data_IF_629010822137
#
_entry.id   IF_629010822137
#
_cell.length_a   1.000
_cell.length_b   1.000
_cell.length_c   1.000
_cell.angle_alpha   90.00
_cell.angle_beta   90.00
_cell.angle_gamma   90.00
#
_symmetry.space_group_name_H-M   'P 1'
#
loop_
_entity.id
_entity.type
_entity.pdbx_description
1 polymer ?
#
# COMPACT_ATOMS: atom_id res chain seq x y z
N UNK A 1 1.22 -20.56 1.77
CA UNK A 1 2.86 -21.02 1.78
C UNK A 1 2.86 -19.88 3.28
N UNK A 2 3.48 -21.10 4.48
CA UNK A 2 3.60 -20.33 5.92
C UNK A 2 4.53 -19.10 5.69
N UNK A 3 4.02 -17.90 6.15
CA UNK A 3 4.72 -16.53 6.56
C UNK A 3 5.75 -16.72 7.45
N UNK A 4 7.21 -16.91 7.30
CA UNK A 4 8.05 -17.42 8.80
C UNK A 4 7.99 -15.71 9.29
N UNK A 5 7.82 -15.87 10.76
CA UNK A 5 7.69 -14.51 11.66
C UNK A 5 8.90 -14.65 12.51
N UNK A 6 9.39 -13.70 12.96
CA UNK A 6 10.34 -13.10 13.80
C UNK A 6 9.44 -13.00 15.55
N UNK A 7 9.77 -13.38 16.53
CA UNK A 7 8.91 -12.26 17.67
C UNK A 7 10.41 -11.14 18.16
N UNK A 8 9.52 -9.51 17.97
CA UNK A 8 9.89 -8.57 18.47
C UNK A 8 9.04 -8.21 19.70
N UNK A 9 10.03 -7.73 20.64
CA UNK A 9 9.56 -7.32 21.98
C UNK A 9 9.47 -5.44 21.39
N UNK A 10 8.34 -5.17 21.26
CA UNK A 10 8.04 -4.04 21.17
C UNK A 10 7.91 -3.12 22.24
N UNK A 11 8.06 -1.92 23.07
CA UNK A 11 7.68 -0.85 24.00
C UNK A 11 6.30 -0.10 23.60
N UNK A 12 5.27 0.21 24.67
CA UNK A 12 4.14 0.41 24.24
C UNK A 12 4.21 2.20 23.65
N UNK A 13 4.15 2.38 23.22
CA UNK A 13 4.10 3.86 22.67
C UNK A 13 3.30 4.96 23.61
N UNK A 14 2.48 4.32 24.19
CA UNK A 14 1.47 5.29 25.11
C UNK A 14 2.36 5.02 26.63
N UNK A 15 3.05 4.40 26.88
CA UNK A 15 3.07 4.03 28.36
C UNK A 15 4.49 3.22 28.40
N UNK A 16 5.61 3.85 28.55
CA UNK A 16 6.96 3.31 28.28
C UNK A 16 7.48 2.10 30.00
N UNK A 17 6.62 2.48 30.77
CA UNK A 17 6.50 1.89 32.22
C UNK A 17 6.05 0.53 32.09
N UNK A 18 5.23 -0.29 30.93
CA UNK A 18 4.37 -1.16 30.81
C UNK A 18 5.69 -2.25 30.23
N UNK A 19 6.07 -3.40 30.97
CA UNK A 19 7.15 -4.34 30.65
C UNK A 19 6.51 -4.74 28.38
N UNK A 20 7.20 -4.88 27.61
CA UNK A 20 7.97 -4.96 26.78
C UNK A 20 6.54 -5.93 26.19
N UNK A 21 5.67 -6.14 25.19
CA UNK A 21 5.07 -7.41 24.34
C UNK A 21 5.84 -7.82 23.04
N UNK A 22 5.41 -9.09 23.31
CA UNK A 22 6.32 -9.89 22.36
C UNK A 22 5.31 -9.45 20.98
N UNK A 23 5.26 -9.14 19.59
CA UNK A 23 4.78 -9.62 18.47
C UNK A 23 5.45 -9.87 17.52
N UNK A 24 4.36 -11.06 16.61
CA UNK A 24 5.04 -11.66 15.51
C UNK A 24 5.15 -10.44 14.01
N UNK A 25 5.95 -10.28 14.19
CA UNK A 25 6.69 -10.11 12.18
C UNK A 25 7.10 -10.41 11.40
N UNK A 26 6.53 -10.66 10.59
CA UNK A 26 6.61 -11.21 8.87
C UNK A 26 7.97 -10.68 8.59
N UNK A 27 9.36 -12.08 8.44
CA UNK A 27 10.41 -12.22 8.14
C UNK A 27 10.00 -12.18 6.52
N UNK A 28 10.76 -10.85 5.81
CA UNK A 28 10.36 -11.14 4.48
C UNK A 28 11.39 -12.07 3.66
N UNK A 29 11.20 -13.17 3.07
CA UNK A 29 12.16 -14.32 2.22
C UNK A 29 12.41 -13.59 1.26
N UNK A 30 12.74 -12.93 0.40
CA UNK A 30 13.13 -12.47 -0.35
C UNK A 30 12.45 -10.84 -0.78
N UNK A 31 13.12 -10.62 -2.24
CA UNK A 31 12.44 -9.54 -3.11
C UNK A 31 11.85 -9.89 -4.70
N UNK A 32 10.81 -10.08 -5.40
CA UNK A 32 11.00 -10.56 -6.41
C UNK A 32 11.10 -9.53 -7.45
N UNK A 33 11.31 -9.50 -8.59
CA UNK A 33 11.60 -8.23 -9.60
C UNK A 33 10.54 -8.56 -10.48
N UNK A 34 10.25 -7.44 -11.35
CA UNK A 34 9.17 -7.41 -11.99
C UNK A 34 9.39 -8.27 -13.37
N UNK A 35 10.54 -8.16 -13.59
CA UNK A 35 11.35 -9.10 -15.05
C UNK A 35 11.12 -10.86 -14.77
N UNK A 36 11.02 -11.13 -13.69
CA UNK A 36 10.98 -12.18 -12.76
C UNK A 36 9.70 -12.93 -13.04
N UNK A 37 8.98 -12.20 -12.36
CA UNK A 37 7.11 -12.21 -12.44
C UNK A 37 6.83 -12.15 -13.81
N UNK A 38 7.25 -11.74 -14.64
CA UNK A 38 6.75 -11.23 -16.18
C UNK A 38 6.86 -12.28 -16.42
N UNK A 39 7.58 -13.45 -16.63
CA UNK A 39 8.03 -14.45 -17.44
C UNK A 39 7.33 -15.69 -16.42
N UNK A 40 6.63 -15.47 -15.51
CA UNK A 40 5.50 -16.48 -14.60
C UNK A 40 4.12 -15.98 -15.03
N UNK A 41 3.58 -14.97 -15.30
CA UNK A 41 2.52 -14.28 -15.69
C UNK A 41 2.45 -14.63 -17.03
N UNK A 42 3.86 -14.48 -18.11
CA UNK A 42 3.39 -15.01 -19.28
C UNK A 42 3.68 -16.45 -19.16
N UNK A 43 3.91 -17.25 -18.76
CA UNK A 43 3.31 -18.52 -18.35
C UNK A 43 1.56 -18.95 -18.20
N UNK A 44 1.32 -18.08 -18.12
CA UNK A 44 -0.42 -18.22 -17.62
C UNK A 44 -1.33 -17.62 -18.30
N UNK A 45 -0.83 -16.64 -18.95
CA UNK A 45 -1.67 -15.63 -19.90
C UNK A 45 -1.16 -15.75 -21.38
N UNK A 46 -1.72 -15.11 -22.62
CA UNK A 46 -1.24 -14.77 -23.90
C UNK A 46 -0.34 -14.13 -24.21
N UNK A 47 -0.26 -13.24 -23.09
CA UNK A 47 0.58 -12.01 -23.43
C UNK A 47 2.04 -12.07 -23.00
N UNK A 48 3.13 -11.50 -23.78
CA UNK A 48 3.95 -11.26 -23.89
C UNK A 48 4.44 -11.01 -22.89
N UNK A 49 5.69 -11.01 -22.14
CA UNK A 49 6.97 -10.43 -21.33
C UNK A 49 7.18 -9.10 -21.46
N UNK A 50 7.26 -8.42 -22.49
CA UNK A 50 7.41 -7.18 -23.16
C UNK A 50 5.99 -6.37 -22.88
N UNK A 51 5.25 -7.02 -23.17
CA UNK A 51 3.78 -6.08 -23.20
C UNK A 51 3.53 -6.35 -21.22
N UNK A 52 3.58 -7.13 -20.62
CA UNK A 52 3.50 -7.58 -19.03
C UNK A 52 4.23 -6.54 -18.44
N UNK A 53 5.44 -5.62 -19.02
CA UNK A 53 6.40 -5.01 -18.75
C UNK A 53 6.00 -3.33 -18.94
N UNK A 54 5.10 -3.23 -20.17
CA UNK A 54 4.73 -2.29 -20.73
C UNK A 54 3.40 -1.99 -19.54
N UNK A 55 2.14 -2.94 -19.37
CA UNK A 55 0.65 -2.71 -18.78
C UNK A 55 1.27 -1.77 -17.24
N UNK A 56 1.96 -2.21 -16.63
CA UNK A 56 2.43 -1.33 -15.24
C UNK A 56 2.59 0.24 -15.56
N UNK A 57 3.70 0.47 -16.42
CA UNK A 57 3.99 1.49 -16.80
C UNK A 57 2.28 2.16 -17.18
N UNK A 58 1.83 2.07 -18.21
CA UNK A 58 0.70 2.65 -18.36
C UNK A 58 -0.35 2.99 -17.54
N UNK A 59 -0.20 1.80 -16.74
CA UNK A 59 -1.28 1.82 -15.46
C UNK A 59 -0.86 2.51 -14.66
N UNK A 60 0.53 3.06 -14.15
CA UNK A 60 0.59 3.90 -13.27
C UNK A 60 0.91 5.56 -13.66
N UNK A 61 0.76 5.67 -15.17
CA UNK A 61 0.22 7.03 -15.79
C UNK A 61 -1.34 7.41 -15.67
N UNK A 62 -1.78 6.27 -15.52
CA UNK A 62 -3.82 6.74 -15.81
C UNK A 62 -3.83 6.69 -14.27
N UNK A 63 -3.08 5.86 -13.79
CA UNK A 63 -3.23 6.23 -12.28
C UNK A 63 -2.92 7.49 -11.57
N UNK A 64 -1.49 8.09 -11.67
CA UNK A 64 -1.49 9.99 -11.73
C UNK A 64 -2.76 10.31 -12.25
N UNK A 65 -3.36 10.35 -13.26
CA UNK A 65 -4.20 11.14 -14.14
C UNK A 65 -5.38 10.84 -13.15
N UNK A 66 -5.96 10.21 -12.53
CA UNK A 66 -7.12 9.65 -12.19
C UNK A 66 -7.25 10.13 -10.36
N UNK A 67 -5.68 9.66 -9.87
CA UNK A 67 -5.58 10.19 -8.57
C UNK A 67 -4.99 11.97 -8.55
N UNK A 68 -5.10 12.29 -9.68
CA UNK A 68 -4.92 13.92 -9.67
C UNK A 68 -5.74 14.59 -9.46
N UNK A 69 -7.18 13.41 -10.59
CA UNK A 69 -8.13 14.41 -10.85
C UNK A 69 -9.09 14.09 -9.45
N UNK A 70 -8.60 13.45 -7.90
CA UNK A 70 -9.21 13.63 -6.79
C UNK A 70 -9.94 12.03 -6.84
N UNK A 71 -10.22 11.25 -7.60
CA UNK A 71 -10.95 10.07 -7.91
C UNK A 71 -10.26 8.55 -6.93
N UNK A 72 -11.04 8.16 -6.36
CA UNK A 72 -10.61 6.83 -6.13
C UNK A 72 -10.09 5.63 -6.91
N UNK A 73 -8.72 4.82 -7.15
CA UNK A 73 -8.45 4.25 -8.41
C UNK A 73 -8.78 2.43 -7.76
N UNK A 74 -9.75 1.81 -7.95
CA UNK A 74 -10.05 0.39 -7.50
C UNK A 74 -9.53 -0.51 -8.11
N UNK A 75 -8.72 -1.49 -7.89
CA UNK A 75 -8.38 -2.62 -8.82
C UNK A 75 -8.88 -3.62 -8.71
N UNK A 76 -10.07 -3.79 -8.54
CA UNK A 76 -10.57 -4.94 -8.04
C UNK A 76 -10.35 -5.69 -6.83
N UNK A 77 -9.83 -6.94 -6.89
CA UNK A 77 -9.50 -7.70 -5.32
C UNK A 77 -7.92 -7.55 -5.28
N UNK A 78 -6.90 -6.44 -6.17
CA UNK A 78 -6.19 -5.92 -5.37
C UNK A 78 -6.03 -5.18 -4.80
N UNK A 79 -7.41 -4.00 -4.75
CA UNK A 79 -7.17 -3.16 -3.93
C UNK A 79 -7.68 -1.61 -4.02
N UNK A 80 -7.47 -0.68 -3.55
CA UNK A 80 -7.90 0.76 -3.70
C UNK A 80 -6.69 1.61 -3.50
N UNK A 81 -6.57 2.53 -4.16
CA UNK A 81 -5.38 4.00 -4.35
C UNK A 81 -6.68 5.04 -3.87
N UNK A 82 -6.40 5.84 -2.84
CA UNK A 82 -6.87 6.96 -2.54
C UNK A 82 -5.60 8.11 -2.06
N UNK A 83 -5.76 9.42 -2.68
CA UNK A 83 -5.19 10.28 -2.00
C UNK A 83 -5.84 11.14 -1.02
N UNK A 84 -5.08 11.30 0.18
CA UNK A 84 -5.43 11.60 1.52
C UNK A 84 -4.39 12.92 1.90
N UNK A 85 -5.31 14.17 1.88
CA UNK A 85 -4.61 15.25 2.71
C UNK A 85 -4.26 14.91 4.21
N UNK A 86 -3.55 14.96 4.86
CA UNK A 86 -3.02 15.46 5.90
C UNK A 86 -2.56 16.98 6.25
N UNK A 87 -2.78 17.45 7.79
CA UNK A 87 -2.64 18.53 8.26
C UNK A 87 -3.26 18.87 9.87
N UNK A 88 -2.86 20.10 10.25
CA UNK A 88 -3.43 20.45 11.73
C UNK A 88 -4.92 20.40 11.94
N UNK A 89 -5.52 19.84 12.24
CA UNK A 89 -6.88 20.63 13.00
C UNK A 89 -7.09 21.59 13.70
N UNK A 90 -8.00 22.30 12.94
CA UNK A 90 -8.65 23.56 13.62
C UNK A 90 -9.31 23.59 14.31
N UNK A 91 -9.53 23.98 15.26
CA UNK A 91 -10.73 24.19 16.62
C UNK A 91 -12.17 24.56 15.99
N UNK A 92 -12.15 25.29 15.23
CA UNK A 92 -12.91 25.56 14.67
C UNK A 92 -13.13 25.67 12.76
N UNK A 93 -14.04 25.35 11.93
CA UNK A 93 -14.15 26.12 10.68
C UNK A 93 -13.97 27.11 9.92
N UNK A 94 -13.92 28.21 10.91
CA UNK A 94 -13.47 29.45 10.49
C UNK A 94 -12.20 29.54 10.25
N UNK A 95 -11.19 29.07 11.46
CA UNK A 95 -9.92 29.18 11.57
C UNK A 95 -9.14 28.36 10.39
N UNK A 96 -9.98 27.19 9.64
CA UNK A 96 -9.25 26.52 8.53
C UNK A 96 -8.93 27.10 7.44
N UNK A 97 -7.79 27.05 7.45
CA UNK A 97 -6.67 27.53 5.97
C UNK A 97 -6.26 26.52 5.03
N UNK A 98 -6.30 26.41 4.20
CA UNK A 98 -5.04 25.69 2.83
C UNK A 98 -3.75 26.06 3.79
N UNK A 99 -3.46 26.28 4.44
CA UNK A 99 -2.05 26.32 5.27
C UNK A 99 -1.89 25.43 5.94
N UNK A 100 -2.68 25.34 6.35
CA UNK A 100 -3.26 24.03 7.91
C UNK A 100 -2.57 22.31 6.77
N UNK A 101 -2.90 22.48 5.45
CA UNK A 101 -2.77 21.34 4.70
C UNK A 101 -1.54 20.79 4.84
N UNK A 102 -0.61 20.06 5.82
CA UNK A 102 0.75 19.67 6.06
C UNK A 102 1.35 19.09 4.70
N UNK A 103 0.46 18.16 3.50
CA UNK A 103 0.81 18.19 2.74
C UNK A 103 -0.39 16.84 2.38
N UNK A 104 -0.02 15.81 1.04
CA UNK A 104 -0.67 15.02 0.47
C UNK A 104 -0.04 14.00 0.39
N UNK A 105 -0.70 12.31 0.91
CA UNK A 105 -0.45 11.25 0.70
C UNK A 105 -1.28 9.97 -0.20
N UNK A 106 -0.73 8.99 -0.78
CA UNK A 106 -1.06 8.18 -1.24
C UNK A 106 -1.90 7.14 -0.20
N UNK A 107 -3.16 6.42 -0.03
CA UNK A 107 -2.75 5.23 0.84
C UNK A 107 -3.03 4.32 0.05
N UNK A 108 -2.79 3.29 0.18
CA UNK A 108 -3.12 1.33 -0.63
C UNK A 108 -3.68 1.01 0.97
N UNK A 109 -5.14 0.23 0.03
CA UNK A 109 -5.61 -0.54 1.08
C UNK A 109 -5.69 -1.46 0.38
N UNK A 110 -5.35 -2.65 0.75
CA UNK A 110 -5.42 -4.28 0.36
C UNK A 110 -6.46 -4.95 -0.20
N UNK A 111 -6.96 -5.03 -1.26
CA UNK A 111 -8.49 -5.92 -1.61
C UNK A 111 -8.69 -7.09 -0.36
N UNK A 112 -9.84 -7.82 -0.44
CA UNK A 112 -10.15 -8.87 0.50
C UNK A 112 -9.53 -9.80 0.22
N UNK A 113 -8.98 -10.10 -1.26
CA UNK A 113 -8.51 -10.96 -1.65
C UNK A 113 -7.05 -11.30 -1.22
N UNK A 114 -6.58 -10.31 -1.15
CA UNK A 114 -5.27 -10.58 -0.52
C UNK A 114 -5.21 -10.45 1.14
N UNK A 115 -6.08 -10.24 1.91
CA UNK A 115 -5.87 -10.02 3.14
C UNK A 115 -5.99 -11.15 3.34
N UNK A 116 -6.71 -12.00 2.49
CA UNK A 116 -7.49 -13.64 3.47
C UNK A 116 -6.37 -14.44 2.83
N UNK A 117 -5.84 -14.54 1.79
CA UNK A 117 -4.91 -15.59 1.52
C UNK A 117 -3.82 -15.60 1.74
N UNK A 118 -3.29 -14.58 2.34
CA UNK A 118 -1.95 -14.38 2.97
C UNK A 118 -1.42 -14.58 4.97
N UNK A 119 -2.79 -14.22 5.60
CA UNK A 119 -3.19 -15.38 6.80
C UNK A 119 -2.66 -16.52 6.97
#
# INVERSE_FOLDING_TARGET
MPVNYVLVARPNPMDSAVPRKYYAQAKASGSIHLKQLSKNMAARCTVTSSDILAVPDALIQEMVAELGKGRIVNLCDFGSFRFTLYGEGAGTKAQFNSGLIRGSRIVFRPGAWIETTIL
#
